data_IF_147701932991
#
_entry.id   IF_147701932991
#
_cell.length_a   1.000
_cell.length_b   1.000
_cell.length_c   1.000
_cell.angle_alpha   90.00
_cell.angle_beta   90.00
_cell.angle_gamma   90.00
#
_symmetry.space_group_name_H-M   'P 1'
#
loop_
_entity.id
_entity.type
_entity.pdbx_description
1 polymer ?
#
# COMPACT_ATOMS: atom_id res chain seq x y z
N UNK A 1 -17.97 8.52 -33.39
CA UNK A 1 -17.32 8.89 -32.13
C UNK A 1 -16.80 9.95 -31.51
N UNK A 2 -17.27 10.20 -30.10
CA UNK A 2 -16.72 11.41 -29.67
C UNK A 2 -15.28 11.47 -29.10
N UNK A 3 -14.33 12.48 -29.33
CA UNK A 3 -13.56 13.01 -28.51
C UNK A 3 -12.92 11.81 -27.67
N UNK A 4 -12.57 11.30 -26.85
CA UNK A 4 -11.60 10.65 -25.65
C UNK A 4 -11.48 11.69 -24.78
N UNK A 5 -11.92 12.33 -23.65
CA UNK A 5 -11.42 12.88 -22.64
C UNK A 5 -9.82 12.36 -21.92
N UNK A 6 -9.26 13.02 -21.46
CA UNK A 6 -7.86 12.22 -20.72
C UNK A 6 -8.44 11.14 -19.69
N UNK A 7 -9.46 11.06 -18.86
CA UNK A 7 -9.76 9.98 -18.07
C UNK A 7 -10.19 8.67 -18.66
N UNK A 8 -10.58 8.56 -19.94
CA UNK A 8 -11.54 8.09 -20.53
C UNK A 8 -10.26 7.32 -21.58
N UNK A 9 -9.65 8.08 -21.98
CA UNK A 9 -8.58 7.62 -22.91
C UNK A 9 -7.53 6.84 -21.55
N UNK A 10 -7.60 6.77 -20.31
CA UNK A 10 -6.54 6.68 -19.84
C UNK A 10 -7.41 5.27 -19.41
N UNK A 11 -8.66 5.02 -19.11
CA UNK A 11 -9.44 3.84 -18.83
C UNK A 11 -9.26 2.86 -19.82
N UNK A 12 -10.12 3.39 -20.99
CA UNK A 12 -9.30 2.62 -22.64
C UNK A 12 -7.98 1.93 -22.67
N UNK A 13 -6.74 2.75 -22.23
CA UNK A 13 -5.49 2.46 -21.91
C UNK A 13 -5.43 1.02 -21.02
N UNK A 14 -5.77 1.08 -19.85
CA UNK A 14 -5.83 0.42 -18.84
C UNK A 14 -6.63 -0.93 -19.02
N UNK A 15 -7.74 -0.87 -20.06
CA UNK A 15 -8.42 -2.05 -20.60
C UNK A 15 -8.05 -2.48 -21.80
N UNK A 16 -6.39 -2.40 -22.39
CA UNK A 16 -6.40 -2.80 -23.49
C UNK A 16 -7.60 -2.37 -24.62
N UNK A 17 -7.77 -1.20 -24.49
CA UNK A 17 -8.88 -0.89 -25.78
C UNK A 17 -8.23 -0.09 -26.96
N UNK A 18 -9.11 0.71 -26.87
CA UNK A 18 -8.77 1.47 -28.19
C UNK A 18 -8.02 2.77 -27.97
N UNK A 19 -7.46 3.17 -27.13
CA UNK A 19 -7.05 4.27 -26.36
C UNK A 19 -6.54 5.72 -27.90
N UNK A 20 -7.04 6.89 -27.81
CA UNK A 20 -6.24 7.52 -29.06
C UNK A 20 -5.09 7.88 -28.59
N UNK A 21 -4.27 7.77 -27.82
CA UNK A 21 -2.62 7.93 -27.37
C UNK A 21 -2.55 7.02 -26.49
N UNK A 22 -1.44 6.44 -25.74
CA UNK A 22 -0.38 5.81 -24.52
C UNK A 22 -0.34 6.66 -23.88
N UNK A 23 -0.97 6.60 -22.22
CA UNK A 23 -1.28 7.43 -21.51
C UNK A 23 0.26 7.52 -20.91
N UNK A 24 1.40 9.27 -20.67
CA UNK A 24 3.25 8.77 -20.36
C UNK A 24 2.37 8.73 -18.23
N UNK A 25 1.02 8.90 -17.44
CA UNK A 25 0.90 8.76 -16.19
C UNK A 25 1.36 10.21 -15.13
N UNK A 26 1.13 10.98 -16.39
CA UNK A 26 1.52 12.41 -15.73
C UNK A 26 0.12 13.34 -15.89
N UNK A 27 -0.68 12.77 -16.76
CA UNK A 27 -2.57 13.13 -16.43
C UNK A 27 -3.03 13.28 -15.20
N UNK A 28 -2.86 14.62 -15.24
CA UNK A 28 -4.06 14.88 -14.04
C UNK A 28 -5.69 13.88 -13.73
N UNK A 29 -5.61 12.75 -14.36
CA UNK A 29 -6.93 11.64 -13.89
C UNK A 29 -6.84 11.05 -13.01
N UNK A 30 -6.00 11.29 -12.22
CA UNK A 30 -5.97 10.61 -11.00
C UNK A 30 -6.21 11.64 -9.68
N UNK A 31 -7.45 10.60 -8.66
CA UNK A 31 -7.13 11.34 -7.65
C UNK A 31 -7.05 10.41 -6.56
N UNK A 32 -5.78 10.36 -5.66
CA UNK A 32 -5.57 8.96 -4.97
C UNK A 32 -5.57 9.44 -3.24
N UNK A 33 -6.14 8.35 -2.37
CA UNK A 33 -6.69 8.91 -0.95
C UNK A 33 -5.44 7.77 -0.61
N UNK A 34 -5.25 7.83 0.93
CA UNK A 34 -4.93 6.87 1.83
C UNK A 34 -6.12 7.19 3.09
N UNK A 35 -6.01 5.70 3.80
CA UNK A 35 -6.87 5.65 5.32
C UNK A 35 -6.24 6.48 6.52
N UNK A 36 -6.07 7.04 7.16
CA UNK A 36 -5.18 7.27 8.38
C UNK A 36 -4.87 5.81 8.66
N UNK A 37 -3.38 5.91 9.68
CA UNK A 37 -2.61 4.90 10.06
C UNK A 37 -2.06 3.45 8.54
N UNK A 38 -2.45 4.24 7.43
CA UNK A 38 -2.24 3.29 6.65
C UNK A 38 -0.43 3.60 6.45
N UNK A 39 0.14 5.53 5.73
CA UNK A 39 1.49 5.32 5.77
C UNK A 39 1.40 7.17 6.83
N UNK A 40 2.80 7.16 7.29
CA UNK A 40 3.35 8.93 7.69
C UNK A 40 4.33 9.16 7.14
N UNK A 41 4.37 10.39 6.78
CA UNK A 41 6.36 11.18 6.41
C UNK A 41 6.11 11.28 7.33
N UNK A 42 6.73 10.75 8.64
CA UNK A 42 7.11 11.34 10.16
C UNK A 42 7.55 9.61 10.90
N UNK A 43 8.45 9.88 11.84
CA UNK A 43 8.97 8.65 12.85
C UNK A 43 7.43 8.14 13.72
N UNK A 44 7.29 6.74 13.55
CA UNK A 44 6.08 6.37 13.51
C UNK A 44 6.16 4.36 13.88
N UNK A 45 5.61 3.89 14.65
CA UNK A 45 5.36 2.68 14.70
C UNK A 45 3.97 2.13 14.23
N UNK A 46 3.79 1.92 13.20
CA UNK A 46 2.38 1.52 12.46
C UNK A 46 1.82 -0.25 13.23
N UNK A 47 0.08 -0.13 12.73
CA UNK A 47 -0.26 -1.43 13.31
C UNK A 47 -0.43 -2.82 13.18
N UNK A 48 0.93 -2.75 12.10
CA UNK A 48 2.01 -4.27 11.94
C UNK A 48 2.73 -4.42 13.08
N UNK A 49 3.01 -3.46 14.04
CA UNK A 49 4.59 -3.48 14.74
C UNK A 49 5.41 -2.86 14.15
N UNK A 50 5.95 -2.33 13.02
CA UNK A 50 6.84 -2.25 12.48
C UNK A 50 7.45 -0.65 12.42
N UNK A 51 8.29 -0.52 13.22
CA UNK A 51 9.15 0.81 13.87
C UNK A 51 9.52 1.72 12.75
N UNK A 52 9.59 2.54 12.41
CA UNK A 52 9.45 3.68 10.80
C UNK A 52 10.23 4.99 11.67
N UNK A 53 11.51 5.49 10.50
CA UNK A 53 12.51 6.64 10.78
C UNK A 53 12.50 7.66 9.69
N UNK A 54 12.36 8.90 10.01
CA UNK A 54 12.63 9.89 8.44
C UNK A 54 14.01 10.17 8.65
N UNK A 55 15.26 9.28 8.20
CA UNK A 55 16.84 9.45 8.09
C UNK A 55 17.04 10.55 7.82
N UNK A 56 16.56 11.47 6.62
CA UNK A 56 17.11 12.47 6.14
C UNK A 56 15.91 13.27 5.75
N UNK A 57 16.24 14.82 6.07
CA UNK A 57 14.98 15.72 5.69
C UNK A 57 14.42 15.03 4.19
N UNK A 58 13.04 15.76 4.21
CA UNK A 58 12.06 15.51 3.03
C UNK A 58 12.43 13.80 2.14
N UNK A 59 12.82 12.92 2.71
CA UNK A 59 12.61 11.79 2.62
C UNK A 59 11.30 10.95 3.52
N UNK A 60 11.31 9.64 2.66
CA UNK A 60 9.92 8.80 3.10
C UNK A 60 10.71 7.84 4.09
N UNK A 61 9.93 7.53 5.74
CA UNK A 61 10.56 6.89 6.24
C UNK A 61 10.90 5.44 6.36
N UNK A 62 11.89 4.96 6.57
CA UNK A 62 12.61 3.27 6.60
C UNK A 62 12.46 2.79 8.15
N UNK A 63 12.19 1.29 7.52
CA UNK A 63 11.39 0.51 8.71
C UNK A 63 13.11 0.40 9.48
N UNK A 64 13.08 0.78 11.07
CA UNK A 64 14.49 0.54 11.39
C UNK A 64 14.19 -0.77 13.14
N UNK A 65 12.65 -1.07 13.36
CA UNK A 65 12.42 -2.24 14.07
C UNK A 65 11.34 -3.09 13.27
N UNK A 66 11.56 -4.22 13.67
CA UNK A 66 11.45 -5.29 12.87
C UNK A 66 10.49 -6.38 13.97
N UNK A 67 9.03 -6.42 13.59
CA UNK A 67 8.50 -7.00 15.26
C UNK A 67 8.31 -8.47 15.32
N UNK A 68 8.66 -9.22 13.91
CA UNK A 68 8.78 -10.54 13.81
C UNK A 68 10.13 -10.85 13.18
N UNK A 69 10.72 -11.23 14.24
CA UNK A 69 12.81 -10.86 13.83
C UNK A 69 12.65 -12.46 13.45
N UNK A 70 11.62 -13.72 13.31
CA UNK A 70 11.96 -15.11 12.94
C UNK A 70 10.22 -15.40 12.90
N UNK A 71 10.27 -16.36 11.96
CA UNK A 71 8.70 -17.10 11.67
C UNK A 71 8.40 -18.34 12.56
N UNK A 72 9.78 -18.94 13.24
CA UNK A 72 9.32 -19.56 14.47
C UNK A 72 8.10 -19.04 15.47
N UNK A 73 8.19 -17.75 15.53
CA UNK A 73 7.20 -17.11 16.12
C UNK A 73 5.83 -16.20 15.64
N UNK A 74 5.62 -16.92 14.51
CA UNK A 74 4.70 -16.46 13.62
C UNK A 74 3.22 -16.71 14.27
N UNK A 75 3.27 -18.06 14.59
CA UNK A 75 1.60 -18.52 16.17
C UNK A 75 1.43 -17.26 17.55
N UNK A 76 3.08 -16.75 17.08
CA UNK A 76 2.44 -15.40 18.17
C UNK A 76 2.22 -14.38 17.70
N UNK A 77 2.41 -13.91 16.43
CA UNK A 77 2.34 -12.34 15.95
C UNK A 77 1.29 -12.27 15.28
N UNK A 78 0.53 -11.22 15.54
CA UNK A 78 -1.45 -10.56 15.56
C UNK A 78 -0.75 -9.44 14.41
N UNK A 79 -1.45 -10.15 13.35
CA UNK A 79 -1.69 -9.53 11.73
C UNK A 79 -2.67 -7.84 12.43
N UNK A 80 -2.25 -7.17 11.91
CA UNK A 80 -3.53 -5.94 12.22
C UNK A 80 -4.86 -6.02 11.64
N UNK A 81 -6.08 -5.66 12.85
CA UNK A 81 -6.87 -5.27 11.86
C UNK A 81 -7.27 -4.30 10.56
N UNK A 82 -7.67 -4.79 9.32
CA UNK A 82 -7.65 -3.55 8.12
C UNK A 82 -8.83 -2.76 8.65
N UNK A 83 -9.96 -3.10 9.22
CA UNK A 83 -10.68 -1.99 9.74
C UNK A 83 -10.18 -1.35 10.78
N UNK A 84 -9.16 -1.54 11.39
CA UNK A 84 -8.99 -0.36 12.28
C UNK A 84 -8.28 1.14 11.36
N UNK A 85 -8.22 0.64 10.05
CA UNK A 85 -7.76 2.24 9.41
C UNK A 85 -9.24 3.05 9.40
N UNK A 86 -8.43 4.24 9.87
CA UNK A 86 -9.87 5.26 10.07
C UNK A 86 -9.99 6.36 8.28
N UNK A 87 -10.91 6.39 7.96
CA UNK A 87 -11.65 7.38 7.19
C UNK A 87 -11.85 8.72 7.94
N UNK A 88 -11.34 9.27 8.13
CA UNK A 88 -11.47 10.96 8.04
C UNK A 88 -12.51 11.44 7.74
N UNK A 89 -12.91 12.36 8.65
CA UNK A 89 -14.08 13.74 7.85
C UNK A 89 -13.43 14.32 6.41
N UNK A 90 -12.04 15.02 7.05
CA UNK A 90 -10.99 15.54 5.67
C UNK A 90 -10.88 14.69 4.45
N UNK A 91 -10.84 13.05 4.51
CA UNK A 91 -10.98 12.26 3.13
C UNK A 91 -12.34 11.95 2.90
N UNK A 92 -13.45 12.02 3.48
CA UNK A 92 -14.33 11.97 3.26
C UNK A 92 -14.67 12.98 2.70
N UNK A 93 -14.89 13.98 2.98
CA UNK A 93 -15.07 15.44 2.71
C UNK A 93 -13.91 15.58 0.91
N UNK A 94 -13.19 15.43 1.17
CA UNK A 94 -12.58 15.14 -0.43
C UNK A 94 -12.55 14.17 -1.33
N UNK A 95 -12.84 13.53 -1.08
CA UNK A 95 -13.58 12.02 -1.74
C UNK A 95 -15.09 12.41 -2.32
N UNK A 96 -15.58 13.38 -1.64
CA UNK A 96 -16.78 13.56 -1.64
C UNK A 96 -17.17 15.01 -2.55
N UNK A 97 -15.97 15.34 -3.27
CA UNK A 97 -15.40 16.64 -3.90
C UNK A 97 -15.05 16.18 -5.05
N UNK A 98 -14.73 15.25 -5.49
CA UNK A 98 -14.04 14.85 -7.01
C UNK A 98 -14.88 14.77 -7.81
N UNK A 99 -14.33 15.48 -9.03
CA UNK A 99 -15.56 15.66 -10.10
C UNK A 99 -14.84 13.83 -10.86
N UNK A 100 -15.70 12.93 -11.17
CA UNK A 100 -15.65 11.70 -11.18
C UNK A 100 -15.69 11.93 -12.87
N UNK A 101 -16.22 12.71 -13.69
CA UNK A 101 -16.34 12.66 -15.13
C UNK A 101 -14.93 13.33 -15.45
N UNK A 102 -14.01 13.39 -15.03
CA UNK A 102 -12.63 13.71 -15.11
C UNK A 102 -11.60 12.98 -14.56
N UNK A 103 -12.04 12.68 -13.24
CA UNK A 103 -10.74 11.81 -12.13
C UNK A 103 -11.56 10.48 -11.91
N UNK A 104 -9.87 9.54 -12.19
CA UNK A 104 -10.23 8.22 -11.14
C UNK A 104 -9.86 7.84 -9.90
N UNK A 105 -10.77 7.79 -8.87
CA UNK A 105 -10.70 7.74 -7.44
C UNK A 105 -9.85 6.40 -7.09
N UNK A 106 -8.94 6.71 -6.72
CA UNK A 106 -8.37 5.02 -6.33
C UNK A 106 -7.44 5.71 -4.80
N UNK A 107 -7.88 4.32 -3.94
CA UNK A 107 -7.42 4.50 -2.50
C UNK A 107 -5.90 3.81 -2.31
N UNK A 108 -4.92 4.35 -2.21
CA UNK A 108 -3.21 3.33 -1.44
C UNK A 108 -3.17 2.53 -0.18
N UNK A 109 -2.69 1.89 -0.70
CA UNK A 109 -2.10 1.10 0.71
C UNK A 109 -0.74 0.79 0.10
N UNK A 110 -0.31 1.51 1.47
CA UNK A 110 1.03 1.30 1.55
C UNK A 110 2.32 0.11 1.70
N UNK A 111 2.91 -0.26 1.18
CA UNK A 111 3.71 -1.30 1.61
C UNK A 111 3.03 -2.79 1.88
N UNK A 112 2.83 -3.44 0.36
CA UNK A 112 2.09 -4.40 0.11
C UNK A 112 2.73 -6.10 0.15
N UNK A 113 2.43 -7.44 0.89
CA UNK A 113 2.94 -8.77 0.33
C UNK A 113 4.35 -8.37 0.56
N UNK A 114 5.59 -8.67 -0.26
CA UNK A 114 6.53 -8.18 0.05
C UNK A 114 7.46 -7.56 0.72
N UNK A 115 6.72 -6.41 0.51
CA UNK A 115 7.63 -5.26 1.10
C UNK A 115 6.83 -4.91 2.61
N UNK A 116 5.81 -5.36 2.78
CA UNK A 116 5.60 -5.39 4.26
C UNK A 116 6.25 -6.68 4.86
N UNK A 117 6.29 -7.65 4.16
CA UNK A 117 6.92 -8.81 4.48
C UNK A 117 8.42 -8.65 5.14
N UNK A 118 9.23 -7.61 4.77
CA UNK A 118 10.25 -7.57 5.32
C UNK A 118 10.36 -6.10 5.96
N UNK A 119 9.38 -5.08 6.12
CA UNK A 119 9.42 -4.47 6.61
C UNK A 119 9.21 -5.21 8.69
N UNK A 120 8.46 -6.05 8.59
CA UNK A 120 7.73 -7.12 9.57
C UNK A 120 9.03 -7.82 10.27
N UNK A 121 9.79 -8.28 9.55
CA UNK A 121 10.85 -9.40 9.88
C UNK A 121 12.33 -8.63 9.50
N UNK A 122 12.61 -7.82 9.09
CA UNK A 122 13.96 -7.07 8.42
C UNK A 122 14.19 -8.22 7.07
N UNK A 123 14.90 -7.49 6.39
CA UNK A 123 15.17 -7.81 4.99
C UNK A 123 16.03 -9.12 4.63
N UNK A 124 17.00 -9.04 5.85
CA UNK A 124 17.92 -10.65 5.77
C UNK A 124 17.24 -11.73 6.41
N UNK A 125 16.11 -11.47 7.17
CA UNK A 125 15.46 -12.24 7.78
C UNK A 125 14.58 -13.14 6.90
N UNK A 126 13.84 -11.91 6.41
CA UNK A 126 12.87 -12.45 5.55
C UNK A 126 13.38 -13.38 4.04
N UNK A 127 14.38 -13.14 3.58
CA UNK A 127 14.82 -13.70 2.60
C UNK A 127 15.68 -14.93 2.94
N UNK A 128 15.85 -15.08 4.16
CA UNK A 128 16.44 -16.44 4.34
C UNK A 128 15.26 -17.24 4.52
N UNK A 129 13.80 -16.90 5.77
CA UNK A 129 12.78 -17.75 5.93
C UNK A 129 12.56 -18.08 4.56
N UNK A 130 12.31 -17.73 3.79
CA UNK A 130 12.60 -17.85 2.12
C UNK A 130 12.42 -19.39 1.86
N UNK A 131 13.67 -19.75 2.39
CA UNK A 131 14.71 -21.11 2.01
C UNK A 131 14.48 -21.88 3.45
N UNK A 132 14.76 -20.97 4.67
CA UNK A 132 14.34 -22.32 5.60
C UNK A 132 12.88 -22.30 6.84
N UNK A 133 11.98 -21.61 6.19
CA UNK A 133 10.71 -21.49 6.63
C UNK A 133 9.49 -21.40 5.64
N UNK A 134 9.86 -22.07 4.77
CA UNK A 134 9.37 -21.69 3.26
C UNK A 134 7.34 -22.29 3.35
N UNK A 135 6.87 -22.93 4.69
CA UNK A 135 5.75 -23.06 4.89
C UNK A 135 4.84 -22.15 5.32
N UNK A 136 5.88 -21.69 6.54
CA UNK A 136 5.58 -20.77 7.45
C UNK A 136 5.57 -19.00 6.71
N UNK A 137 6.30 -19.22 5.90
CA UNK A 137 6.74 -18.51 4.65
C UNK A 137 5.20 -18.10 3.76
N UNK A 138 4.59 -19.14 3.51
CA UNK A 138 3.66 -19.11 2.37
C UNK A 138 2.45 -18.65 3.15
N UNK A 139 2.50 -19.03 4.75
CA UNK A 139 1.35 -18.81 5.96
C UNK A 139 1.39 -17.20 6.20
N UNK A 140 2.62 -16.92 6.17
CA UNK A 140 2.87 -15.05 6.79
C UNK A 140 2.35 -14.02 5.60
N UNK A 141 2.75 -14.79 3.97
CA UNK A 141 2.52 -13.69 3.22
C UNK A 141 1.48 -14.20 2.87
N UNK A 142 0.23 -15.03 3.12
CA UNK A 142 -1.18 -15.27 2.91
C UNK A 142 -1.56 -14.58 3.59
N UNK A 143 -1.41 -14.20 5.48
CA UNK A 143 -1.71 -13.03 6.33
C UNK A 143 -1.72 -11.94 5.83
N UNK A 144 -0.39 -11.84 5.43
CA UNK A 144 -0.69 -10.68 4.89
C UNK A 144 -1.37 -9.92 3.12
N UNK A 145 -1.65 -11.46 2.72
CA UNK A 145 -2.99 -10.53 1.69
C UNK A 145 -3.39 -10.47 2.04
N UNK A 146 -4.34 -11.11 2.83
CA UNK A 146 -5.72 -11.32 3.59
C UNK A 146 -5.85 -9.63 4.09
N UNK A 147 -5.22 -8.67 4.30
CA UNK A 147 -5.30 -7.15 4.48
C UNK A 147 -6.16 -6.63 3.83
N UNK A 148 -6.15 -6.97 2.58
CA UNK A 148 -6.14 -6.01 1.64
C UNK A 148 -8.23 -6.85 0.66
N UNK A 149 -8.75 -7.54 1.87
CA UNK A 149 -9.52 -8.06 1.40
C UNK A 149 -10.86 -7.30 1.55
#
# INVERSE_FOLDING_TARGET
MGELNAKENYLEAVAFGQPEYVPLGNEQVRWSFQFEGNYRGEDWTDSWGASWHVGLPETVPFPVGNPLPSLDLLGDYRFPDPDALVCTQEIASGLSAVDRATHIVDGHLSYLLFERAWAVMGMDNMLMALVTHPRETHEFLHGIATYTR
#
